data_IF_020898114710
#
_entry.id   IF_020898114710
#
_cell.length_a   1.000
_cell.length_b   1.000
_cell.length_c   1.000
_cell.angle_alpha   90.00
_cell.angle_beta   90.00
_cell.angle_gamma   90.00
#
_symmetry.space_group_name_H-M   'P 1'
#
loop_
_entity.id
_entity.type
_entity.pdbx_description
1 polymer ?
#
# COMPACT_ATOMS: atom_id res chain seq x y z
N UNK A 1 6.01 -0.38 16.12
CA UNK A 1 6.71 -1.52 15.89
C UNK A 1 7.31 -2.03 17.16
N UNK A 2 6.07 -2.62 17.85
CA UNK A 2 6.69 -3.16 19.39
C UNK A 2 5.25 -4.07 19.83
N UNK A 3 4.57 -4.50 19.16
CA UNK A 3 4.04 -5.94 20.09
C UNK A 3 4.51 -7.18 19.43
N UNK A 4 4.78 -7.42 18.18
CA UNK A 4 4.99 -9.10 17.49
C UNK A 4 5.99 -9.15 18.17
N UNK A 5 7.07 -8.54 18.19
CA UNK A 5 8.77 -8.98 18.50
C UNK A 5 8.34 -9.41 19.89
N UNK A 6 7.96 -8.40 20.82
CA UNK A 6 7.78 -8.60 22.39
C UNK A 6 6.66 -9.89 22.61
N UNK A 7 5.90 -10.15 21.98
CA UNK A 7 5.17 -11.16 22.01
C UNK A 7 5.51 -12.84 22.00
N UNK A 8 6.31 -12.74 20.78
CA UNK A 8 7.76 -13.85 20.41
C UNK A 8 8.69 -14.09 21.27
N UNK A 9 9.41 -12.48 21.88
CA UNK A 9 10.28 -12.76 22.67
C UNK A 9 9.74 -13.68 24.27
N UNK A 10 8.10 -13.69 24.38
CA UNK A 10 7.94 -13.84 25.01
C UNK A 10 7.62 -15.54 25.00
N UNK A 11 7.37 -16.39 24.17
CA UNK A 11 6.83 -17.44 23.97
C UNK A 11 5.22 -17.43 23.96
N UNK A 12 5.02 -16.38 23.39
CA UNK A 12 3.59 -16.22 23.70
C UNK A 12 2.83 -16.05 21.94
N UNK A 13 1.48 -16.88 21.97
CA UNK A 13 0.75 -16.68 20.79
C UNK A 13 -0.09 -15.21 20.12
N UNK A 14 -0.27 -14.78 19.01
CA UNK A 14 -0.62 -13.70 18.93
C UNK A 14 -1.98 -13.64 18.18
N UNK A 15 -3.16 -13.36 18.83
CA UNK A 15 -4.62 -13.30 18.13
C UNK A 15 -5.06 -12.55 17.10
N UNK A 16 -6.17 -12.86 15.69
CA UNK A 16 -5.98 -12.18 15.16
C UNK A 16 -6.59 -10.52 15.62
N UNK A 17 -7.10 -10.61 17.02
CA UNK A 17 -7.72 -9.20 17.47
C UNK A 17 -6.53 -8.20 18.27
N UNK A 18 -5.39 -8.89 17.56
CA UNK A 18 -3.70 -7.89 18.13
C UNK A 18 -3.98 -7.99 19.99
N UNK A 19 -4.28 -9.17 20.44
CA UNK A 19 -3.79 -9.35 21.86
C UNK A 19 -2.89 -10.67 21.91
N UNK A 20 -2.21 -10.60 22.75
CA UNK A 20 -1.03 -11.55 22.78
C UNK A 20 -1.06 -12.27 24.26
N UNK A 21 -1.20 -13.59 24.00
CA UNK A 21 -1.37 -14.64 24.85
C UNK A 21 -0.32 -15.44 25.31
N UNK A 22 0.74 -15.20 26.68
CA UNK A 22 1.69 -15.46 27.12
C UNK A 22 1.37 -16.74 28.27
N UNK A 23 2.23 -17.61 28.44
CA UNK A 23 2.28 -18.51 29.74
C UNK A 23 2.93 -18.42 30.60
N UNK A 24 3.13 -17.62 31.60
CA UNK A 24 4.03 -17.74 32.61
C UNK A 24 3.55 -18.49 33.96
N UNK A 25 4.04 -19.70 34.34
CA UNK A 25 4.14 -20.34 35.56
C UNK A 25 2.69 -20.24 36.10
N UNK A 26 1.30 -21.01 35.56
CA UNK A 26 0.28 -20.93 36.36
C UNK A 26 -0.86 -20.01 35.85
N UNK A 27 -0.35 -19.10 35.21
CA UNK A 27 -1.16 -17.72 35.09
C UNK A 27 -1.54 -17.46 33.71
N UNK A 28 -2.36 -17.93 32.82
CA UNK A 28 -2.70 -17.19 31.04
C UNK A 28 -2.89 -15.80 31.44
N UNK A 29 -1.86 -15.34 31.00
CA UNK A 29 -2.13 -13.84 30.77
C UNK A 29 -2.53 -13.30 29.70
N UNK A 30 -3.16 -12.37 29.41
CA UNK A 30 -3.71 -11.86 27.85
C UNK A 30 -3.90 -10.27 28.21
N UNK A 31 -2.42 -10.26 27.09
CA UNK A 31 -2.22 -9.07 27.00
C UNK A 31 -2.97 -8.78 25.84
N UNK A 32 -4.52 -7.58 26.24
CA UNK A 32 -5.55 -6.95 25.45
C UNK A 32 -4.27 -5.92 24.79
N UNK A 33 -4.40 -6.76 23.45
CA UNK A 33 -3.90 -5.52 22.55
C UNK A 33 -5.04 -4.60 21.90
N UNK A 34 -4.95 -3.26 22.56
CA UNK A 34 -5.70 -2.26 22.47
C UNK A 34 -5.38 -1.66 21.20
N UNK A 35 -5.25 -1.82 20.12
CA UNK A 35 -5.53 -1.33 18.54
C UNK A 35 -5.63 -2.26 17.40
N UNK A 36 -6.35 -2.41 16.89
CA UNK A 36 -6.15 -3.02 15.33
C UNK A 36 -4.88 -2.63 14.47
N UNK A 37 -3.69 -3.58 14.44
CA UNK A 37 -2.60 -3.29 14.63
C UNK A 37 -2.55 -2.54 12.97
N UNK A 38 -2.86 -1.12 12.54
CA UNK A 38 -2.51 -0.54 11.69
C UNK A 38 -1.35 -0.66 11.22
N UNK A 39 -1.02 -1.12 9.71
CA UNK A 39 -0.21 -1.60 9.01
C UNK A 39 1.18 0.20 9.09
N UNK A 40 2.11 -0.31 9.19
CA UNK A 40 3.05 1.08 9.85
C UNK A 40 3.03 1.75 8.28
N UNK A 41 3.13 1.25 7.50
CA UNK A 41 2.76 2.02 6.06
C UNK A 41 1.90 2.59 5.51
N UNK A 42 0.32 1.86 6.28
CA UNK A 42 -0.88 2.46 5.80
C UNK A 42 -0.95 3.33 6.69
N UNK A 43 -0.04 3.56 8.43
CA UNK A 43 -0.03 4.43 9.24
C UNK A 43 0.90 5.90 8.77
N UNK A 44 1.48 5.15 8.30
CA UNK A 44 2.65 6.73 7.73
C UNK A 44 2.02 7.55 6.12
N UNK A 45 1.34 6.54 5.73
CA UNK A 45 0.46 7.24 4.26
C UNK A 45 -0.56 8.17 5.00
N UNK A 46 -1.60 7.45 5.66
CA UNK A 46 -2.50 8.61 6.29
C UNK A 46 -2.17 9.57 7.31
N UNK A 47 -0.95 9.52 8.51
CA UNK A 47 -0.83 10.87 9.29
C UNK A 47 0.67 11.65 8.97
N UNK A 48 1.55 10.91 7.61
CA UNK A 48 2.49 11.87 7.94
C UNK A 48 2.54 12.16 6.09
N UNK A 49 1.60 11.70 5.08
CA UNK A 49 2.36 12.16 3.75
C UNK A 49 0.74 13.14 3.28
N UNK A 50 -0.47 12.42 4.05
CA UNK A 50 -1.33 12.85 3.86
C UNK A 50 -1.88 13.73 4.69
N UNK A 51 -1.54 14.08 6.25
CA UNK A 51 -2.53 13.83 6.91
C UNK A 51 -4.16 14.34 7.30
N UNK A 52 -4.55 13.09 7.30
CA UNK A 52 -5.95 12.87 6.45
C UNK A 52 -6.51 13.63 7.94
N UNK A 53 -7.27 14.75 7.78
CA UNK A 53 -8.57 15.31 9.07
C UNK A 53 -9.71 14.32 9.38
N UNK A 54 -9.97 14.04 10.58
CA UNK A 54 -10.76 13.30 10.80
C UNK A 54 -12.51 13.23 10.76
N UNK A 55 -12.23 14.40 9.55
CA UNK A 55 -13.60 15.04 8.87
C UNK A 55 -13.56 15.90 7.93
N UNK A 56 -14.47 15.88 7.17
CA UNK A 56 -14.78 16.98 6.08
C UNK A 56 -15.03 18.41 6.49
N UNK A 57 -15.56 18.52 7.67
CA UNK A 57 -15.69 19.81 8.21
C UNK A 57 -14.75 20.78 8.96
N UNK A 58 -13.94 20.06 9.01
CA UNK A 58 -12.03 20.40 9.49
C UNK A 58 -11.47 20.38 8.65
N UNK A 59 -11.52 21.39 7.47
CA UNK A 59 -10.63 21.21 6.77
C UNK A 59 -8.93 22.20 7.55
N UNK A 60 -7.98 20.87 7.70
CA UNK A 60 -6.63 21.13 8.75
C UNK A 60 -5.70 21.83 7.73
N UNK A 61 -4.99 22.81 8.49
CA UNK A 61 -3.25 22.74 7.41
C UNK A 61 -2.98 22.31 6.38
N UNK A 62 -2.92 23.42 4.90
CA UNK A 62 -2.83 22.78 3.98
C UNK A 62 -0.98 22.05 3.82
N UNK A 63 -0.81 20.86 3.54
CA UNK A 63 0.51 20.21 3.28
C UNK A 63 1.08 21.09 2.74
N UNK A 64 2.21 21.92 2.71
CA UNK A 64 2.98 23.11 1.95
C UNK A 64 3.72 21.71 1.12
N UNK A 65 4.75 20.48 1.46
CA UNK A 65 5.10 19.77 0.60
C UNK A 65 4.49 18.96 -0.50
N UNK A 66 3.00 19.25 -0.15
CA UNK A 66 1.82 18.47 -1.43
C UNK A 66 1.80 19.55 -2.06
N UNK A 67 1.30 20.59 -1.94
CA UNK A 67 1.29 21.77 -3.14
C UNK A 67 2.17 21.75 -3.98
N UNK A 68 4.04 21.97 -3.32
CA UNK A 68 5.15 22.10 -4.01
C UNK A 68 5.51 21.39 -5.07
N UNK A 69 5.02 19.99 -4.38
CA UNK A 69 4.63 18.34 -5.44
C UNK A 69 3.87 19.11 -6.65
N UNK A 70 2.69 19.37 -6.38
CA UNK A 70 1.67 19.50 -7.44
C UNK A 70 2.06 20.74 -8.04
N UNK A 71 2.51 21.78 -8.11
CA UNK A 71 3.35 22.89 -8.69
C UNK A 71 4.49 22.45 -9.60
N UNK A 72 5.20 21.65 -9.10
CA UNK A 72 6.09 21.23 -10.19
C UNK A 72 5.85 20.28 -11.17
N UNK A 73 4.87 19.22 -10.80
CA UNK A 73 4.37 18.48 -11.53
C UNK A 73 3.50 19.07 -12.53
N UNK A 74 3.00 19.91 -12.46
CA UNK A 74 2.05 21.35 -13.48
C UNK A 74 3.40 22.09 -14.37
N UNK A 75 4.41 22.56 -13.97
CA UNK A 75 5.66 23.03 -14.40
C UNK A 75 6.47 21.81 -15.49
N UNK A 76 6.46 20.82 -15.17
CA UNK A 76 7.55 19.48 -15.62
C UNK A 76 6.34 19.31 -16.77
N UNK A 77 4.79 19.34 -16.40
CA UNK A 77 3.96 19.35 -17.64
C UNK A 77 3.97 20.11 -18.84
N UNK A 78 3.83 21.65 -18.82
CA UNK A 78 4.12 22.84 -19.40
C UNK A 78 5.62 22.56 -20.02
N UNK A 79 6.75 22.31 -19.50
CA UNK A 79 7.78 21.83 -20.17
C UNK A 79 7.96 20.91 -21.36
N UNK A 80 7.35 20.15 -20.90
CA UNK A 80 6.59 18.79 -22.02
C UNK A 80 5.69 18.91 -23.33
N UNK A 81 5.21 20.52 -22.94
CA UNK A 81 4.17 20.53 -24.02
C UNK A 81 4.99 21.88 -24.68
N UNK A 82 5.56 22.73 -24.55
CA UNK A 82 6.53 24.05 -24.88
C UNK A 82 8.01 23.61 -25.33
N UNK A 83 8.02 22.56 -25.35
CA UNK A 83 9.84 22.29 -25.55
C UNK A 83 9.33 21.58 -27.35
N UNK A 84 8.47 21.60 -27.64
CA UNK A 84 7.70 21.10 -29.07
C UNK A 84 8.13 20.02 -29.86
N UNK A 85 6.85 19.06 -30.54
CA UNK A 85 6.63 17.92 -30.62
C UNK A 85 7.84 17.08 -31.12
N UNK A 86 8.96 17.76 -31.72
CA UNK A 86 9.98 17.56 -31.78
C UNK A 86 11.15 16.54 -31.13
N UNK A 87 11.40 16.90 -29.61
CA UNK A 87 11.69 16.54 -28.80
C UNK A 87 10.99 15.64 -27.63
N UNK A 88 10.30 15.88 -27.74
CA UNK A 88 9.07 15.47 -26.60
C UNK A 88 8.79 13.89 -26.83
N UNK A 89 8.80 14.08 -28.34
CA UNK A 89 8.63 12.21 -28.91
C UNK A 89 9.90 11.43 -28.05
N UNK A 90 11.13 12.24 -28.09
CA UNK A 90 12.31 10.97 -27.53
C UNK A 90 12.05 10.68 -26.40
N UNK A 91 11.62 11.45 -25.71
CA UNK A 91 10.99 11.67 -23.73
C UNK A 91 10.24 10.63 -24.08
N UNK A 92 9.24 10.55 -24.91
CA UNK A 92 8.09 9.54 -24.62
C UNK A 92 8.30 8.63 -24.78
N UNK A 93 9.31 7.86 -25.53
CA UNK A 93 10.05 6.67 -25.74
C UNK A 93 10.59 6.15 -24.58
N UNK A 94 11.10 6.77 -23.81
CA UNK A 94 11.70 6.60 -22.62
C UNK A 94 10.31 6.24 -21.50
N UNK A 95 9.33 6.56 -21.29
CA UNK A 95 8.21 6.78 -20.48
C UNK A 95 7.47 5.88 -20.47
N UNK A 96 7.55 5.45 -22.00
CA UNK A 96 6.51 4.06 -21.98
C UNK A 96 7.67 2.59 -22.14
N UNK A 97 8.56 3.22 -22.59
CA UNK A 97 9.13 1.73 -22.46
C UNK A 97 9.94 1.84 -20.82
N UNK A 98 9.82 2.05 -20.04
CA UNK A 98 10.34 2.09 -18.42
C UNK A 98 8.98 1.31 -18.41
N UNK A 99 7.86 1.76 -18.17
CA UNK A 99 6.79 1.04 -17.13
C UNK A 99 6.72 -0.52 -18.16
N UNK A 100 6.89 -0.69 -19.08
CA UNK A 100 7.45 -1.95 -19.81
C UNK A 100 8.30 -2.87 -18.88
N UNK A 101 9.39 -2.43 -19.24
CA UNK A 101 10.59 -3.01 -18.20
C UNK A 101 10.25 -3.51 -16.31
N UNK A 102 9.49 -2.00 -16.03
CA UNK A 102 8.93 -2.20 -14.90
C UNK A 102 8.54 -3.28 -14.81
N UNK A 103 7.13 -3.66 -15.56
CA UNK A 103 6.50 -4.75 -15.47
C UNK A 103 6.86 -6.47 -15.61
N UNK A 104 7.52 -6.71 -16.48
CA UNK A 104 7.87 -7.32 -16.62
C UNK A 104 9.64 -7.95 -15.31
N UNK A 105 10.19 -7.08 -14.85
CA UNK A 105 10.73 -7.12 -13.76
C UNK A 105 10.57 -7.76 -12.27
N UNK A 106 8.56 -6.90 -12.20
CA UNK A 106 8.30 -7.01 -11.24
C UNK A 106 7.16 -8.40 -11.64
N UNK A 107 6.81 -9.04 -12.74
CA UNK A 107 6.22 -10.07 -13.00
C UNK A 107 7.56 -11.39 -12.82
N UNK A 108 8.77 -10.74 -13.26
CA UNK A 108 9.77 -12.01 -12.94
C UNK A 108 9.98 -12.27 -11.30
N UNK A 109 9.79 -10.78 -10.61
CA UNK A 109 10.22 -11.26 -9.07
C UNK A 109 8.91 -11.65 -8.58
N UNK A 110 7.53 -11.51 -8.80
CA UNK A 110 6.27 -11.96 -8.58
C UNK A 110 6.87 -13.30 -8.31
N UNK A 111 7.00 -14.10 -9.59
CA UNK A 111 6.71 -15.17 -9.98
C UNK A 111 7.95 -16.42 -9.08
N UNK A 112 9.06 -15.41 -8.87
CA UNK A 112 10.03 -16.15 -7.91
C UNK A 112 9.15 -16.31 -6.58
N UNK A 113 8.88 -15.38 -6.10
CA UNK A 113 8.38 -15.59 -4.97
C UNK A 113 7.46 -17.09 -4.36
N UNK A 114 7.90 -17.45 -3.02
CA UNK A 114 7.27 -18.67 -2.58
C UNK A 114 5.66 -18.12 -2.51
N UNK A 115 5.16 -18.73 -2.36
CA UNK A 115 3.37 -18.98 -2.75
C UNK A 115 2.62 -17.94 -4.29
N UNK A 116 3.14 -17.36 -4.90
CA UNK A 116 3.13 -16.68 -5.98
C UNK A 116 1.82 -17.67 -7.01
N UNK A 117 2.13 -18.66 -6.85
CA UNK A 117 1.06 -19.67 -8.01
C UNK A 117 -0.10 -19.34 -7.27
N UNK A 118 -0.47 -19.56 -6.04
CA UNK A 118 -1.86 -18.84 -5.23
C UNK A 118 -2.57 -17.85 -5.81
N UNK A 119 -1.31 -16.75 -5.94
CA UNK A 119 -2.37 -15.39 -6.15
C UNK A 119 -2.35 -15.33 -7.37
N UNK A 120 -1.64 -16.01 -8.19
CA UNK A 120 -1.71 -15.99 -9.65
C UNK A 120 -3.63 -16.71 -9.50
N UNK A 121 -3.70 -17.93 -9.44
CA UNK A 121 -4.73 -18.89 -9.12
C UNK A 121 -5.75 -18.00 -8.73
N UNK A 122 -5.79 -17.03 -7.91
CA UNK A 122 -7.10 -16.70 -7.48
C UNK A 122 -7.39 -15.55 -8.39
N UNK A 123 -6.31 -14.67 -8.97
CA UNK A 123 -6.92 -14.09 -9.89
C UNK A 123 -6.94 -13.84 -10.60
N UNK A 124 -6.62 -15.49 -11.60
CA UNK A 124 -7.07 -16.01 -12.90
C UNK A 124 -8.89 -16.98 -12.70
N UNK A 125 -9.30 -16.69 -11.43
CA UNK A 125 -10.41 -17.70 -10.89
C UNK A 125 -11.66 -16.74 -11.64
N UNK A 126 -12.52 -16.83 -12.35
CA UNK A 126 -13.79 -16.01 -13.03
C UNK A 126 -14.70 -16.64 -12.04
N UNK A 127 -15.47 -15.36 -11.04
CA UNK A 127 -16.43 -15.77 -9.92
C UNK A 127 -17.92 -15.61 -11.27
N UNK A 128 -18.54 -16.78 -11.71
CA UNK A 128 -19.58 -16.96 -12.52
C UNK A 128 -21.14 -16.50 -11.89
N UNK A 129 -20.84 -16.29 -10.42
CA UNK A 129 -22.20 -15.72 -9.86
C UNK A 129 -22.12 -14.21 -9.74
N UNK A 130 -21.40 -13.49 -9.85
CA UNK A 130 -21.25 -12.25 -9.57
C UNK A 130 -21.57 -11.76 -11.37
N UNK A 131 -21.46 -12.45 -12.44
CA UNK A 131 -21.94 -12.23 -13.73
C UNK A 131 -23.55 -12.60 -14.37
N UNK A 132 -24.08 -13.63 -13.47
CA UNK A 132 -25.63 -13.89 -13.72
C UNK A 132 -26.28 -12.95 -12.88
N UNK A 133 -25.81 -12.20 -11.36
CA UNK A 133 -26.58 -11.46 -10.92
C UNK A 133 -27.02 -9.91 -11.85
N UNK A 134 -25.79 -9.39 -12.96
CA UNK A 134 -25.97 -8.65 -13.55
C UNK A 134 -27.52 -8.76 -15.01
N UNK A 135 -27.55 -9.69 -15.05
CA UNK A 135 -28.59 -10.56 -16.14
C UNK A 135 -30.27 -10.95 -15.82
N UNK A 136 -29.97 -10.47 -14.31
CA UNK A 136 -31.58 -9.90 -13.83
C UNK A 136 -32.07 -9.16 -13.25
#
# INVERSE_FOLDING_TARGET
MGTRISCLESNGTLLVNGSCMFQQTNITAVISGTNPKSIPSLRYFHKDVLMLSNGFTEVGSLNWYLGICVLLSWVAVFLCLFQGVKSSGKVVYVVVVLPFIIMVALLAQLLTLEGSSIALWHFLRPDWYVLKNLTR
#
